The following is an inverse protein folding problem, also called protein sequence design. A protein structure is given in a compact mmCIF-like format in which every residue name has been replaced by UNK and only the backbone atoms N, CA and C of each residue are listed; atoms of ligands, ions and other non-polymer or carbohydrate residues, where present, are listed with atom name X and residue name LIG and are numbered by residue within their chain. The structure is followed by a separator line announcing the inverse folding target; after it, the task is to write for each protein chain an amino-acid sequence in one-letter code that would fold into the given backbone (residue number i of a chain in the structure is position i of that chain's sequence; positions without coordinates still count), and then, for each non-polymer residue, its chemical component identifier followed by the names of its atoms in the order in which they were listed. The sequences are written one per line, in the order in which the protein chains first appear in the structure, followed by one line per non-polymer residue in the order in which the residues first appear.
data_IF_850237472015
#
_entry.id   IF_850237472015
#
_cell.length_a   1.000
_cell.length_b   1.000
_cell.length_c   1.000
_cell.angle_alpha   90.00
_cell.angle_beta   90.00
_cell.angle_gamma   90.00
#
_symmetry.space_group_name_H-M   'P 1'
#
loop_
_entity.id
_entity.type
_entity.pdbx_description
1 polymer ?
#
# COMPACT_ATOMS: atom_id res chain seq x y z
N UNK A 1 -21.34 28.25 -9.21
CA UNK A 1 -20.88 27.11 -9.20
C UNK A 1 -19.85 27.47 -7.93
N UNK A 2 -20.47 26.62 -6.44
CA UNK A 2 -19.49 26.25 -5.52
C UNK A 2 -19.40 25.31 -5.11
N UNK A 3 -19.95 23.91 -5.70
CA UNK A 3 -19.60 23.17 -5.20
C UNK A 3 -18.70 21.42 -5.70
N UNK A 4 -17.77 22.44 -6.48
CA UNK A 4 -16.62 21.60 -7.65
C UNK A 4 -15.52 21.58 -7.12
N UNK A 5 -15.19 22.61 -6.45
CA UNK A 5 -13.88 22.67 -6.16
C UNK A 5 -13.14 21.88 -5.00
N UNK A 6 -14.74 21.87 -4.09
CA UNK A 6 -14.04 21.24 -3.04
C UNK A 6 -13.71 20.00 -3.49
N UNK A 7 -14.12 19.12 -4.05
CA UNK A 7 -14.41 17.86 -4.51
C UNK A 7 -13.13 17.27 -5.11
N UNK A 8 -12.83 18.46 -5.77
CA UNK A 8 -11.79 17.98 -6.95
C UNK A 8 -10.15 18.23 -6.08
N UNK A 9 -10.02 18.63 -5.15
CA UNK A 9 -9.38 19.08 -3.60
C UNK A 9 -9.31 17.90 -2.91
N UNK A 10 -10.54 17.10 -2.74
CA UNK A 10 -10.72 16.10 -2.11
C UNK A 10 -9.93 15.23 -3.09
N UNK A 11 -10.23 14.49 -3.85
CA UNK A 11 -10.30 13.32 -4.72
C UNK A 11 -8.05 13.62 -4.94
N UNK A 12 -7.92 14.88 -4.93
CA UNK A 12 -6.29 14.77 -5.17
C UNK A 12 -5.63 15.11 -3.89
N UNK A 13 -6.03 15.93 -2.74
CA UNK A 13 -5.46 14.97 -1.43
C UNK A 13 -5.89 13.52 -1.08
N UNK A 14 -6.66 13.05 -1.25
CA UNK A 14 -6.88 11.19 -1.24
C UNK A 14 -6.40 10.14 -2.33
N UNK A 15 -5.53 11.17 -3.24
CA UNK A 15 -4.58 10.42 -3.93
C UNK A 15 -3.55 10.09 -3.48
N UNK A 16 -2.83 11.88 -2.78
CA UNK A 16 -1.44 12.10 -2.29
C UNK A 16 -1.36 11.02 -1.05
N UNK A 17 -2.19 10.89 -0.60
CA UNK A 17 -2.86 9.91 0.86
C UNK A 17 -2.56 8.59 0.44
N UNK A 18 -3.15 8.11 -0.78
CA UNK A 18 -2.85 6.82 -1.25
C UNK A 18 -1.45 6.34 -1.71
N UNK A 19 -0.96 7.33 -2.28
CA UNK A 19 0.51 6.97 -2.94
C UNK A 19 1.65 6.99 -1.76
N UNK A 20 1.68 8.04 -1.18
CA UNK A 20 2.28 7.99 0.35
C UNK A 20 1.96 6.67 1.22
N UNK A 21 0.95 5.97 1.16
CA UNK A 21 0.83 4.73 1.84
C UNK A 21 1.67 3.73 1.05
N UNK A 22 1.21 3.76 -0.32
CA UNK A 22 2.03 3.36 -1.36
C UNK A 22 3.73 2.77 -0.85
N UNK A 23 4.44 4.16 -0.88
CA UNK A 23 5.43 4.59 -0.95
C UNK A 23 5.87 3.54 0.60
N UNK A 24 5.27 3.75 1.72
CA UNK A 24 5.77 3.73 3.44
C UNK A 24 5.43 2.00 3.42
N UNK A 25 4.35 1.37 2.51
CA UNK A 25 3.91 -0.10 2.29
C UNK A 25 5.33 -0.93 2.01
N UNK A 26 5.83 -0.18 0.68
CA UNK A 26 7.04 -0.58 -0.04
C UNK A 26 8.04 -0.40 0.68
N UNK A 27 8.40 0.53 1.29
CA UNK A 27 9.34 0.22 2.52
C UNK A 27 9.26 -0.48 4.04
N UNK A 28 8.04 -0.59 4.58
CA UNK A 28 7.65 -2.07 4.76
C UNK A 28 8.03 -3.30 4.53
N UNK A 29 7.60 -3.63 3.12
CA UNK A 29 8.35 -5.28 2.51
C UNK A 29 9.26 -5.13 2.78
N UNK A 30 10.47 -4.08 2.23
CA UNK A 30 12.16 -3.92 2.32
C UNK A 30 12.31 -4.89 3.54
N UNK A 31 11.89 -4.04 4.60
CA UNK A 31 12.38 -4.06 5.85
C UNK A 31 11.95 -5.68 6.17
N UNK A 32 10.55 -5.85 6.16
CA UNK A 32 10.43 -7.35 6.25
C UNK A 32 11.62 -8.35 5.72
N UNK A 33 11.67 -8.47 4.19
CA UNK A 33 12.78 -9.14 3.33
C UNK A 33 14.13 -8.99 4.37
N UNK A 34 14.77 -7.91 4.36
CA UNK A 34 15.84 -7.76 4.71
C UNK A 34 15.88 -8.80 5.92
N UNK A 35 15.11 -8.39 7.09
CA UNK A 35 14.89 -9.08 8.55
C UNK A 35 15.05 -10.52 7.99
N UNK A 36 13.83 -11.22 6.98
CA UNK A 36 14.11 -12.19 6.98
C UNK A 36 15.81 -13.08 6.39
N UNK A 37 16.17 -12.10 5.71
CA UNK A 37 17.32 -12.54 4.81
C UNK A 37 18.08 -12.90 5.93
N UNK A 38 18.55 -11.88 7.22
CA UNK A 38 19.36 -11.65 7.87
C UNK A 38 18.94 -12.82 8.65
N UNK A 39 17.90 -13.25 9.11
CA UNK A 39 17.49 -14.74 9.86
C UNK A 39 17.92 -15.77 9.31
N UNK A 40 18.03 -15.93 7.79
CA UNK A 40 18.46 -16.59 7.24
C UNK A 40 20.20 -16.95 7.05
N UNK A 41 20.98 -15.89 7.25
CA UNK A 41 22.10 -15.80 7.20
C UNK A 41 22.40 -16.50 8.89
N UNK A 42 21.78 -15.88 9.36
CA UNK A 42 22.40 -16.37 10.86
C UNK A 42 22.39 -17.64 11.18
N UNK A 43 21.09 -18.04 10.53
CA UNK A 43 20.61 -19.61 10.80
C UNK A 43 21.89 -20.58 10.01
N UNK A 44 21.84 -19.92 8.54
CA UNK A 44 22.91 -20.94 7.51
C UNK A 44 24.31 -20.66 8.35
N UNK A 45 24.95 -20.00 8.82
CA UNK A 45 26.22 -19.70 9.93
C UNK A 45 25.90 -20.75 11.13
N UNK A 46 24.93 -20.66 11.60
CA UNK A 46 24.93 -21.74 13.01
C UNK A 46 24.66 -23.03 12.10
N UNK A 47 24.20 -23.52 10.95
CA UNK A 47 24.40 -24.63 10.99
C UNK A 47 26.21 -25.41 10.40
N UNK A 48 26.68 -24.35 9.79
CA UNK A 48 27.96 -24.22 9.25
C UNK A 48 28.81 -24.55 10.28
N UNK A 49 28.43 -23.92 11.60
CA UNK A 49 29.29 -23.32 12.62
C UNK A 49 29.21 -24.64 13.79
N UNK A 50 27.58 -25.24 13.11
CA UNK A 50 27.79 -26.85 14.26
C UNK A 50 28.67 -27.98 13.15
N UNK A 51 28.56 -27.99 11.92
CA UNK A 51 29.58 -28.85 11.25
C UNK A 51 31.22 -28.84 11.84
N UNK A 52 31.54 -27.67 12.22
CA UNK A 52 32.57 -27.72 12.05
C UNK A 52 33.05 -28.13 13.37
N UNK A 53 31.99 -27.75 14.57
CA UNK A 53 32.18 -28.26 16.15
C UNK A 53 32.22 -30.01 15.92
N UNK A 54 31.31 -30.37 15.26
CA UNK A 54 31.09 -31.92 14.83
C UNK A 54 32.17 -32.93 14.33
N UNK A 55 33.06 -31.61 13.55
CA UNK A 55 34.17 -32.20 12.82
C UNK A 55 35.55 -31.93 13.68
N UNK A 56 35.73 -30.98 14.31
CA UNK A 56 37.13 -31.09 15.45
C UNK A 56 36.59 -31.49 16.76
N UNK A 57 35.26 -32.27 16.67
CA UNK A 57 35.04 -32.78 17.85
C UNK A 57 35.68 -34.42 17.49
N UNK A 58 35.57 -35.12 16.75
CA UNK A 58 35.89 -35.81 15.98
C UNK A 58 37.87 -36.17 16.00
N UNK A 59 38.30 -35.21 15.60
CA UNK A 59 39.80 -34.99 15.64
C UNK A 59 40.25 -34.69 16.94
N UNK A 60 39.84 -34.59 17.88
CA UNK A 60 40.76 -34.60 19.17
C UNK A 60 40.19 -33.06 19.77
N UNK A 61 39.49 -32.25 20.66
CA UNK A 61 38.94 -31.02 20.90
C UNK A 61 39.56 -30.98 21.87
N UNK A 62 40.43 -29.73 22.60
CA UNK A 62 40.47 -29.23 24.14
C UNK A 62 39.26 -29.05 24.46
N UNK A 63 38.99 -29.18 26.02
CA UNK A 63 38.04 -28.63 26.65
C UNK A 63 38.06 -27.22 26.72
N UNK A 64 39.07 -26.35 26.67
CA UNK A 64 38.99 -25.05 26.62
C UNK A 64 38.22 -24.79 25.21
N UNK A 65 38.61 -25.44 24.13
CA UNK A 65 37.76 -24.89 23.05
C UNK A 65 36.03 -25.15 22.81
N UNK A 66 35.61 -26.57 23.32
CA UNK A 66 34.83 -26.94 23.24
C UNK A 66 34.21 -25.84 24.28
N UNK A 67 34.02 -25.53 25.57
CA UNK A 67 33.75 -23.90 26.05
C UNK A 67 33.40 -22.94 24.90
N UNK A 68 34.69 -22.70 24.79
CA UNK A 68 34.36 -21.10 23.70
C UNK A 68 33.42 -21.66 22.49
N UNK A 69 33.05 -22.95 22.16
CA UNK A 69 32.11 -23.38 21.05
C UNK A 69 30.94 -23.52 21.51
N UNK A 70 30.46 -23.96 22.70
CA UNK A 70 29.19 -23.62 23.57
C UNK A 70 28.67 -22.10 23.71
N UNK A 71 29.85 -21.21 24.11
CA UNK A 71 29.34 -19.98 24.53
C UNK A 71 29.06 -19.31 23.10
N UNK A 72 29.48 -19.71 22.41
CA UNK A 72 29.27 -18.85 20.66
C UNK A 72 28.10 -19.52 20.21
N UNK A 73 27.63 -20.57 20.24
CA UNK A 73 26.66 -21.16 19.65
C UNK A 73 25.27 -20.59 20.53
N UNK A 74 25.25 -20.13 21.87
CA UNK A 74 23.66 -19.75 22.58
C UNK A 74 24.10 -18.04 22.25
N UNK A 75 25.31 -17.40 22.35
CA UNK A 75 25.28 -16.08 21.67
C UNK A 75 24.44 -16.08 19.90
N UNK A 76 24.88 -17.18 19.37
CA UNK A 76 24.40 -17.03 17.76
C UNK A 76 23.07 -17.48 18.01
N UNK A 77 22.45 -18.25 18.80
CA UNK A 77 20.96 -18.49 19.52
C UNK A 77 20.22 -17.68 19.83
N UNK A 78 21.01 -16.64 20.94
CA UNK A 78 20.08 -15.52 21.32
C UNK A 78 20.08 -14.39 20.04
N UNK A 79 20.97 -13.84 19.31
CA UNK A 79 20.30 -13.71 18.12
C UNK A 79 19.82 -13.54 17.05
N UNK A 80 19.74 -15.19 16.89
CA UNK A 80 18.42 -15.49 15.94
C UNK A 80 16.93 -15.56 16.37
N UNK A 81 16.96 -15.83 17.84
CA UNK A 81 15.69 -15.30 18.32
C UNK A 81 15.26 -13.75 18.44
N UNK A 82 16.25 -12.98 18.73
CA UNK A 82 16.43 -11.44 18.58
C UNK A 82 15.33 -11.17 17.30
N UNK A 83 16.31 -11.83 16.01
CA UNK A 83 16.41 -11.28 14.96
C UNK A 83 14.55 -12.53 14.33
N UNK A 84 14.41 -13.19 15.20
CA UNK A 84 13.25 -13.84 14.44
C UNK A 84 11.63 -12.38 15.32
N UNK A 85 12.02 -12.31 16.44
CA UNK A 85 11.24 -11.12 16.99
C UNK A 85 11.32 -9.38 16.33
N UNK A 86 12.37 -9.56 15.29
CA UNK A 86 12.58 -8.46 14.86
C UNK A 86 11.17 -8.44 13.28
N UNK A 87 11.93 -9.93 12.75
CA UNK A 87 10.57 -10.38 11.45
C UNK A 87 9.44 -10.30 11.80
N UNK A 88 8.88 -11.04 13.22
CA UNK A 88 7.14 -10.80 13.01
C UNK A 88 7.07 -9.33 13.49
N UNK A 89 7.58 -8.61 14.22
CA UNK A 89 7.32 -7.15 14.07
C UNK A 89 7.32 -6.20 12.92
N UNK A 90 8.18 -7.06 11.85
CA UNK A 90 8.48 -6.40 10.62
C UNK A 90 6.86 -6.96 9.99
N UNK A 91 6.38 -7.92 9.60
CA UNK A 91 5.49 -8.81 9.07
C UNK A 91 4.33 -8.05 10.00
N UNK A 92 3.78 -7.53 11.19
CA UNK A 92 2.68 -7.03 12.04
C UNK A 92 2.57 -5.49 11.39
N UNK A 93 3.33 -5.41 11.35
CA UNK A 93 3.71 -3.62 10.59
C UNK A 93 3.41 -3.65 9.34
N UNK A 94 3.86 -4.78 8.42
CA UNK A 94 3.65 -5.07 6.72
C UNK A 94 2.40 -4.96 6.77
N UNK A 95 1.06 -6.04 7.84
CA UNK A 95 0.14 -6.14 7.28
C UNK A 95 -0.45 -4.91 7.93
N UNK A 96 -0.71 -3.95 8.83
CA UNK A 96 -1.15 -3.20 9.38
C UNK A 96 -0.82 -1.79 7.93
N UNK A 97 0.32 -1.61 7.37
CA UNK A 97 0.62 -0.67 6.49
C UNK A 97 -0.18 -1.64 5.14
N UNK A 98 -0.43 -2.58 4.98
CA UNK A 98 -1.77 -3.03 3.76
C UNK A 98 -3.24 -2.20 4.14
N UNK A 99 -3.31 -2.52 5.44
CA UNK A 99 -4.70 -2.22 5.82
C UNK A 99 -4.87 -0.67 5.77
N UNK A 100 -3.91 -0.04 6.14
CA UNK A 100 -3.89 1.57 5.73
C UNK A 100 -3.98 2.10 4.37
N UNK A 101 -3.25 1.00 3.44
CA UNK A 101 -2.82 1.64 1.96
C UNK A 101 -4.31 1.27 1.56
N UNK A 102 -5.27 0.44 2.12
CA UNK A 102 -6.52 -0.05 1.19
C UNK A 102 -7.59 0.72 1.61
N UNK A 103 -7.33 1.22 2.80
CA UNK A 103 -8.53 2.63 3.32
C UNK A 103 -8.52 3.26 2.69
N UNK A 104 -7.09 3.87 2.25
CA UNK A 104 -6.74 5.09 1.59
C UNK A 104 -7.12 5.07 0.38
N UNK A 105 -7.16 4.02 -0.56
CA UNK A 105 -7.47 3.24 -1.27
C UNK A 105 -9.15 3.46 -1.48
N UNK A 106 -9.84 2.85 -0.29
CA UNK A 106 -11.42 2.89 -0.31
C UNK A 106 -11.82 4.41 -0.71
N UNK A 107 -11.05 5.22 0.52
CA UNK A 107 -11.73 6.80 0.67
C UNK A 107 -11.43 6.99 -1.19
N UNK A 108 -10.44 7.10 -1.58
CA UNK A 108 -9.95 8.15 -2.86
C UNK A 108 -11.44 7.47 -3.86
N UNK A 109 -11.52 5.53 -3.84
CA UNK A 109 -12.61 5.36 -4.92
C UNK A 109 -14.04 6.09 -4.62
N UNK A 110 -14.48 5.79 -3.28
CA UNK A 110 -15.69 6.72 -3.03
C UNK A 110 -15.77 8.35 -3.48
N UNK A 111 -14.66 8.83 -3.28
CA UNK A 111 -14.69 10.57 -4.02
C UNK A 111 -15.09 10.25 -5.91
N UNK A 112 -13.64 9.35 -5.93
CA UNK A 112 -14.24 9.26 -7.55
C UNK A 112 -15.64 9.21 -8.27
N UNK A 113 -16.22 7.95 -7.29
CA UNK A 113 -17.29 7.75 -7.53
C UNK A 113 -18.19 8.59 -7.19
N UNK A 114 -18.36 9.76 -6.51
CA UNK A 114 -18.94 11.20 -5.90
C UNK A 114 -19.09 12.13 -7.15
N UNK A 115 -17.74 11.92 -7.86
CA UNK A 115 -17.42 13.30 -9.03
C UNK A 115 -17.82 12.30 -9.64
N UNK A 116 -17.84 11.56 -10.20
CA UNK A 116 -18.60 11.20 -11.81
C UNK A 116 -19.94 10.68 -11.51
N UNK A 117 -20.94 10.64 -10.41
CA UNK A 117 -21.82 11.17 -10.45
C UNK A 117 -23.00 12.70 -10.49
N UNK A 118 -22.08 13.06 -10.00
CA UNK A 118 -22.04 14.68 -10.33
C UNK A 118 -22.07 15.01 -11.47
N UNK A 119 -20.56 14.58 -12.19
CA UNK A 119 -20.81 15.22 -13.37
C UNK A 119 -21.77 14.41 -14.10
N UNK A 120 -22.89 13.52 -14.26
CA UNK A 120 -23.74 12.64 -15.07
C UNK A 120 -24.96 13.69 -14.83
N UNK A 121 -24.90 14.26 -13.24
CA UNK A 121 -26.29 14.85 -13.21
C UNK A 121 -25.82 16.15 -13.88
N UNK A 122 -25.15 16.57 -14.29
CA UNK A 122 -24.56 18.04 -14.51
C UNK A 122 -24.97 17.98 -16.06
N UNK A 123 -24.34 16.92 -17.02
CA UNK A 123 -24.39 16.45 -18.00
C UNK A 123 -26.26 16.35 -18.74
N UNK A 124 -26.87 15.76 -17.60
CA UNK A 124 -28.17 15.52 -17.67
C UNK A 124 -29.29 16.81 -17.97
N UNK A 125 -28.63 17.66 -16.17
CA UNK A 125 -29.34 19.37 -16.83
C UNK A 125 -28.92 20.42 -18.06
N UNK A 126 -27.82 20.07 -18.16
CA UNK A 126 -26.46 20.53 -19.81
C UNK A 126 -28.14 19.90 -20.91
N UNK A 127 -28.27 18.63 -20.84
CA UNK A 127 -28.76 18.24 -22.21
C UNK A 127 -30.46 18.98 -21.72
N UNK A 128 -31.23 19.19 -20.68
CA UNK A 128 -32.61 19.48 -20.98
C UNK A 128 -32.68 20.86 -20.99
N UNK A 129 -31.39 21.50 -20.45
CA UNK A 129 -31.99 23.30 -21.01
C UNK A 129 -31.38 22.98 -22.84
N UNK A 130 -30.43 22.41 -22.99
CA UNK A 130 -30.15 22.54 -24.44
C UNK A 130 -31.39 22.15 -25.29
N UNK A 131 -31.93 21.62 -24.95
CA UNK A 131 -33.58 20.61 -25.23
C UNK A 131 -34.73 21.70 -25.69
N UNK A 132 -34.38 22.51 -24.21
CA UNK A 132 -35.42 23.63 -24.03
C UNK A 132 -35.64 24.38 -25.19
N UNK A 133 -34.15 25.07 -25.28
CA UNK A 133 -33.15 26.47 -25.80
C UNK A 133 -33.95 25.76 -27.56
N UNK A 134 -33.63 24.68 -27.55
CA UNK A 134 -33.94 24.22 -29.06
C UNK A 134 -35.52 23.91 -29.31
N UNK A 135 -36.30 23.83 -28.22
CA UNK A 135 -37.76 23.44 -28.37
C UNK A 135 -38.01 24.49 -28.60
N UNK A 136 -37.85 26.02 -27.96
CA UNK A 136 -38.03 27.30 -28.00
C UNK A 136 -37.88 27.89 -29.27
N UNK A 137 -36.94 27.99 -29.87
CA UNK A 137 -36.23 28.29 -30.70
C UNK A 137 -36.84 27.82 -32.38
N UNK A 138 -37.59 26.45 -32.41
CA UNK A 138 -38.12 25.89 -33.15
C UNK A 138 -39.74 26.29 -33.21
N UNK A 139 -40.36 26.69 -31.87
CA UNK A 139 -41.79 27.14 -31.92
C UNK A 139 -41.43 28.80 -32.21
N UNK A 140 -40.56 29.28 -32.36
CA UNK A 140 -40.23 30.35 -33.06
C UNK A 140 -40.46 31.07 -34.06
N UNK A 141 -39.92 29.93 -34.74
CA UNK A 141 -39.79 29.86 -36.20
C UNK A 141 -41.21 29.53 -36.57
N UNK A 142 -42.11 28.50 -36.67
CA UNK A 142 -42.78 27.89 -36.85
C UNK A 142 -44.46 29.19 -36.60
N UNK A 143 -43.99 29.76 -35.65
CA UNK A 143 -44.72 31.22 -35.29
C UNK A 143 -44.58 31.84 -36.59
N UNK A 144 -43.36 32.67 -36.65
CA UNK A 144 -42.94 33.35 -37.75
C UNK A 144 -43.46 33.36 -39.22
N UNK A 145 -43.42 31.75 -39.22
CA UNK A 145 -44.09 31.33 -40.96
C UNK A 145 -45.63 31.12 -40.42
N UNK A 146 -46.09 31.11 -39.46
CA UNK A 146 -47.88 31.42 -39.71
C UNK A 146 -48.17 32.36 -40.18
N UNK A 147 -47.40 33.49 -39.96
CA UNK A 147 -47.86 35.02 -39.60
C UNK A 147 -47.57 35.69 -40.69
N UNK A 148 -47.10 35.08 -41.89
CA UNK A 148 -46.68 35.31 -42.70
C UNK A 148 -48.01 35.39 -44.45
N UNK A 149 -48.72 34.37 -43.91
CA UNK A 149 -49.84 33.66 -44.79
C UNK A 149 -51.45 34.60 -44.50
#
# INVERSE_FOLDING_TARGET
MPSQLPLDTLISLAKDHTDEAAKRLGGLHVARNNAEQQLTMLSDYRADYLQRLQNAMMTGMSAADCHNYQRFIATLDDAIDQQRAVLEQAATHLEQGKDHWREERRKLNSFDALAQRQQQVRMREDARREQRLNDEYSARLVRGARGLH
#
